data_IF_728052590018
#
_entry.id   IF_728052590018
#
_cell.length_a   1.000
_cell.length_b   1.000
_cell.length_c   1.000
_cell.angle_alpha   90.00
_cell.angle_beta   90.00
_cell.angle_gamma   90.00
#
_symmetry.space_group_name_H-M   'P 1'
#
loop_
_entity.id
_entity.type
_entity.pdbx_description
1 polymer ?
#
# COMPACT_ATOMS: atom_id res chain seq x y z
N UNK A 1 -13.55 -1.20 12.58
CA UNK A 1 -13.68 -0.17 11.10
C UNK A 1 -12.96 -0.90 9.63
N UNK A 2 -13.27 0.28 8.56
CA UNK A 2 -12.30 -0.12 7.56
C UNK A 2 -11.69 1.06 7.06
N UNK A 3 -10.68 1.83 6.81
CA UNK A 3 -10.10 2.71 6.32
C UNK A 3 -10.48 2.76 4.06
N UNK A 4 -10.95 3.86 3.75
CA UNK A 4 -10.46 3.71 3.18
C UNK A 4 -10.29 5.43 2.38
N UNK A 5 -10.17 5.29 1.23
CA UNK A 5 -9.37 7.26 0.28
C UNK A 5 -10.62 6.63 -0.99
N UNK A 6 -10.72 8.52 -0.91
CA UNK A 6 -11.99 9.08 -1.76
C UNK A 6 -10.42 9.84 -3.08
N UNK A 7 -10.63 9.46 -4.23
CA UNK A 7 -9.65 9.50 -5.74
C UNK A 7 -10.58 10.46 -6.22
N UNK A 8 -10.61 11.76 -6.48
CA UNK A 8 -11.38 12.44 -7.40
C UNK A 8 -10.42 12.90 -9.17
N UNK A 9 -10.57 11.54 -9.71
CA UNK A 9 -9.98 11.48 -10.87
C UNK A 9 -10.37 12.59 -12.28
N UNK A 10 -11.33 13.47 -11.35
CA UNK A 10 -11.83 14.71 -12.40
C UNK A 10 -10.67 15.66 -12.17
N UNK A 11 -10.48 15.96 -10.60
CA UNK A 11 -9.37 16.52 -10.32
C UNK A 11 -8.23 16.50 -10.89
N UNK A 12 -7.63 15.45 -10.77
CA UNK A 12 -6.46 14.79 -11.24
C UNK A 12 -5.50 15.67 -12.32
N UNK A 13 -5.06 16.22 -12.15
CA UNK A 13 -3.91 17.01 -13.13
C UNK A 13 -2.85 16.00 -13.78
N UNK A 14 -2.46 14.98 -13.20
CA UNK A 14 -1.12 14.17 -13.85
C UNK A 14 0.06 14.89 -12.85
N UNK A 15 0.08 15.17 -11.95
CA UNK A 15 1.30 16.20 -11.74
C UNK A 15 2.61 15.41 -10.72
N UNK A 16 2.15 14.41 -10.40
CA UNK A 16 2.73 13.24 -9.50
C UNK A 16 3.43 13.32 -8.47
N UNK A 17 3.23 14.48 -7.62
CA UNK A 17 3.65 14.71 -6.45
C UNK A 17 3.07 14.28 -5.50
N UNK A 18 1.98 13.34 -5.64
CA UNK A 18 1.50 12.27 -4.54
C UNK A 18 2.58 11.18 -4.75
N UNK A 19 3.29 10.48 -6.19
CA UNK A 19 4.19 9.77 -6.20
C UNK A 19 5.45 10.45 -5.56
N UNK A 20 5.75 11.29 -5.23
CA UNK A 20 6.67 11.81 -5.00
C UNK A 20 7.05 11.95 -3.61
N UNK A 21 6.01 12.44 -2.82
CA UNK A 21 5.48 12.70 -1.41
C UNK A 21 5.48 11.45 -0.91
N UNK A 22 5.03 9.94 -1.53
CA UNK A 22 5.23 8.75 -0.79
C UNK A 22 6.46 8.19 -0.89
N UNK A 23 7.53 9.15 -1.48
CA UNK A 23 8.89 8.13 -2.31
C UNK A 23 9.73 8.97 -1.05
N UNK A 24 9.19 10.55 -0.48
CA UNK A 24 10.21 10.92 0.32
C UNK A 24 9.71 10.59 1.71
N UNK A 25 8.62 10.69 1.73
CA UNK A 25 7.95 9.70 3.32
C UNK A 25 8.51 8.79 3.37
N UNK A 26 9.01 7.43 2.76
CA UNK A 26 8.87 6.12 2.88
C UNK A 26 10.36 5.42 2.52
N UNK A 27 11.43 6.45 1.95
CA UNK A 27 12.48 6.19 1.25
C UNK A 27 12.20 5.03 0.09
N UNK A 28 10.85 5.38 -0.44
CA UNK A 28 11.09 4.55 -1.30
C UNK A 28 11.90 4.27 -2.63
N UNK A 29 12.56 3.34 -2.69
CA UNK A 29 13.84 3.54 -4.12
C UNK A 29 13.32 3.63 -5.37
N UNK A 30 13.99 4.31 -6.14
CA UNK A 30 13.57 5.22 -7.39
C UNK A 30 12.91 4.55 -8.28
N UNK A 31 13.08 2.81 -8.64
CA UNK A 31 12.58 1.84 -9.42
C UNK A 31 11.25 1.35 -8.71
N UNK A 32 10.92 1.59 -8.17
CA UNK A 32 9.45 0.97 -7.24
C UNK A 32 8.63 2.21 -7.27
N UNK A 33 6.97 1.89 -6.90
CA UNK A 33 6.47 2.89 -6.43
C UNK A 33 5.15 2.02 -5.38
N UNK A 34 4.99 3.11 -4.48
CA UNK A 34 3.84 2.28 -3.77
C UNK A 34 2.48 3.07 -4.22
N UNK A 35 2.25 3.77 -4.75
CA UNK A 35 0.99 4.75 -5.72
C UNK A 35 1.64 5.16 -7.00
N UNK A 36 1.02 5.05 -8.26
CA UNK A 36 1.28 6.02 -9.30
C UNK A 36 -0.02 6.44 -9.96
N UNK A 37 0.23 6.93 -11.14
CA UNK A 37 -0.76 7.83 -11.78
C UNK A 37 -0.63 7.60 -12.90
N UNK A 38 -1.55 6.15 -13.87
CA UNK A 38 -1.08 5.99 -15.30
C UNK A 38 -2.16 7.15 -15.71
N UNK A 39 -1.43 7.93 -17.65
CA UNK A 39 -2.65 8.56 -17.89
C UNK A 39 -3.15 8.33 -19.01
N UNK A 40 -4.54 8.33 -19.52
CA UNK A 40 -4.95 7.26 -20.50
C UNK A 40 -5.74 8.62 -21.52
N UNK A 41 -4.78 8.32 -22.66
CA UNK A 41 -5.09 9.25 -23.68
C UNK A 41 -3.64 9.54 -24.34
N UNK A 42 -3.35 10.48 -25.29
CA UNK A 42 -4.64 11.56 -25.56
C UNK A 42 -5.81 10.70 -26.34
N UNK A 43 -6.81 11.38 -26.16
CA UNK A 43 -8.45 10.75 -26.78
C UNK A 43 -9.07 12.22 -27.27
N UNK A 44 -9.40 11.58 -28.81
CA UNK A 44 -10.45 12.86 -29.25
C UNK A 44 -11.45 12.71 -28.83
N UNK A 45 -12.02 14.09 -28.28
CA UNK A 45 -13.25 14.22 -27.98
C UNK A 45 -13.88 15.06 -28.42
N UNK A 46 -15.36 15.72 -28.34
CA UNK A 46 -16.26 16.80 -28.88
C UNK A 46 -15.80 17.90 -28.28
N UNK A 47 -14.88 18.16 -27.71
CA UNK A 47 -14.49 19.18 -27.09
C UNK A 47 -13.02 19.58 -27.60
N UNK A 48 -12.03 18.55 -28.13
CA UNK A 48 -10.48 18.93 -28.54
C UNK A 48 -10.25 17.15 -28.25
N UNK A 49 -8.85 17.21 -27.85
CA UNK A 49 -7.80 16.16 -27.20
C UNK A 49 -7.75 16.33 -26.05
N UNK A 50 -8.19 15.34 -25.20
CA UNK A 50 -8.23 15.40 -23.91
C UNK A 50 -7.06 14.09 -23.17
N UNK A 51 -6.55 14.26 -22.08
CA UNK A 51 -6.34 12.85 -21.38
C UNK A 51 -6.67 12.54 -19.96
N UNK A 52 -6.87 11.86 -19.65
CA UNK A 52 -6.96 11.58 -17.82
C UNK A 52 -6.22 11.47 -17.37
N UNK A 53 -5.95 11.36 -15.98
CA UNK A 53 -5.18 10.58 -15.26
C UNK A 53 -5.37 9.74 -14.23
N UNK A 54 -4.93 8.31 -14.41
CA UNK A 54 -5.71 7.40 -13.20
C UNK A 54 -4.87 7.62 -11.99
N UNK A 55 -4.87 7.85 -10.47
CA UNK A 55 -4.16 8.22 -9.48
C UNK A 55 -4.54 6.70 -9.36
N UNK A 56 -3.56 5.90 -8.58
CA UNK A 56 -3.40 3.92 -8.21
C UNK A 56 -3.16 4.19 -6.82
N UNK A 57 -2.69 2.89 -5.90
CA UNK A 57 -2.49 2.46 -4.88
C UNK A 57 -2.97 1.26 -4.04
N UNK A 58 -2.49 0.59 -3.28
CA UNK A 58 -2.93 -0.88 -2.87
C UNK A 58 -4.42 -0.22 -2.27
N UNK A 59 -5.06 -1.05 -2.30
CA UNK A 59 -6.72 -0.59 -2.32
C UNK A 59 -7.26 -1.47 -0.63
N UNK A 60 -6.08 -2.10 0.02
CA UNK A 60 -6.12 -2.44 1.12
C UNK A 60 -8.04 -3.17 1.73
N UNK A 61 -7.43 -4.21 0.55
CA UNK A 61 -8.96 -4.84 0.50
C UNK A 61 -9.68 -5.34 1.21
N UNK A 62 -10.84 -5.55 1.88
CA UNK A 62 -11.97 -5.75 2.43
C UNK A 62 -12.02 -7.70 2.82
N UNK A 63 -11.24 -8.39 1.52
CA UNK A 63 -11.02 -9.43 1.56
C UNK A 63 -9.21 -9.79 0.80
N UNK A 64 -8.39 -9.77 1.45
CA UNK A 64 -7.14 -9.15 0.75
C UNK A 64 -6.62 -10.78 0.18
N UNK A 65 -6.65 -11.20 -1.22
CA UNK A 65 -5.70 -11.90 -1.41
C UNK A 65 -4.59 -12.03 -1.51
N UNK A 66 -3.82 -11.25 -0.72
CA UNK A 66 -1.98 -11.39 -0.48
C UNK A 66 -1.81 -11.70 1.34
N UNK A 67 -3.16 -11.95 2.21
CA UNK A 67 -2.86 -12.35 2.76
C UNK A 67 -2.86 -13.89 3.26
N UNK A 68 -3.88 -14.24 2.97
CA UNK A 68 -4.01 -15.95 2.87
C UNK A 68 -2.55 -16.66 2.38
N UNK A 69 -1.97 -16.21 1.14
CA UNK A 69 -0.89 -16.78 0.32
C UNK A 69 0.36 -16.66 0.91
N UNK A 70 0.54 -16.06 2.02
CA UNK A 70 1.85 -15.87 2.45
C UNK A 70 2.57 -16.61 3.36
N UNK A 71 3.43 -17.50 3.30
CA UNK A 71 4.51 -18.66 3.50
C UNK A 71 4.48 -18.38 4.69
N UNK A 72 5.32 -17.43 4.81
CA UNK A 72 5.98 -16.95 6.01
C UNK A 72 4.80 -17.39 7.50
N UNK A 73 6.08 -17.95 8.39
CA UNK A 73 5.73 -18.96 9.54
C UNK A 73 4.67 -17.92 10.32
N UNK A 74 3.27 -17.80 10.65
CA UNK A 74 2.51 -17.55 11.61
C UNK A 74 3.01 -16.76 12.93
N UNK A 75 3.33 -15.64 13.40
CA UNK A 75 3.11 -15.54 15.05
C UNK A 75 2.30 -15.17 15.58
N UNK A 76 1.89 -15.18 16.69
CA UNK A 76 0.85 -14.45 17.47
C UNK A 76 1.41 -12.95 18.16
N UNK A 77 0.43 -12.15 17.47
CA UNK A 77 0.87 -10.45 17.56
C UNK A 77 -0.60 -9.72 18.25
N UNK A 78 -0.58 -9.41 19.50
CA UNK A 78 -1.34 -8.69 20.01
C UNK A 78 -1.61 -7.26 19.03
N UNK A 79 -2.36 -6.76 18.92
CA UNK A 79 -3.25 -5.33 17.76
C UNK A 79 -3.71 -4.78 19.20
N UNK A 80 -3.66 -3.42 19.17
CA UNK A 80 -4.28 -2.72 19.93
C UNK A 80 -5.06 -1.12 19.42
N UNK A 81 -5.86 -1.52 19.46
CA UNK A 81 -6.98 -0.20 18.56
C UNK A 81 -6.39 1.29 19.63
N UNK A 82 -5.76 2.03 18.86
CA UNK A 82 -5.65 3.14 19.58
C UNK A 82 -6.63 4.44 19.77
N UNK A 83 -7.59 3.83 19.49
CA UNK A 83 -8.92 4.64 20.06
C UNK A 83 -9.87 4.36 20.97
N UNK A 84 -10.01 2.59 20.95
CA UNK A 84 -10.75 2.41 21.82
C UNK A 84 -10.30 1.64 23.07
N UNK A 85 -8.63 1.30 22.95
CA UNK A 85 -7.90 0.68 24.23
C UNK A 85 -8.43 -0.78 23.80
N UNK A 86 -9.05 -1.43 23.11
CA UNK A 86 -9.51 -2.60 22.98
C UNK A 86 -7.96 -3.77 22.34
N UNK A 87 -7.89 -5.07 23.15
CA UNK A 87 -6.75 -5.73 22.55
C UNK A 87 -7.26 -6.81 22.09
N UNK A 88 -6.72 -7.06 20.78
CA UNK A 88 -6.74 -8.86 19.65
C UNK A 88 -5.56 -8.94 19.59
N UNK A 89 -5.65 -10.54 19.95
CA UNK A 89 -4.48 -11.25 19.61
C UNK A 89 -4.80 -12.29 18.45
N UNK A 90 -4.00 -12.51 17.73
CA UNK A 90 -4.68 -13.37 16.47
C UNK A 90 -2.75 -13.93 15.95
N UNK A 91 -2.76 -15.11 15.18
CA UNK A 91 -1.82 -15.13 14.44
C UNK A 91 -1.59 -14.69 13.20
N UNK A 92 -0.48 -14.21 12.92
CA UNK A 92 -0.56 -13.83 11.56
C UNK A 92 1.33 -13.98 10.77
N UNK A 93 1.09 -14.33 9.22
CA UNK A 93 1.78 -14.21 8.84
C UNK A 93 2.68 -12.69 8.44
N UNK A 94 3.55 -12.77 7.72
CA UNK A 94 4.66 -11.50 7.40
C UNK A 94 3.50 -10.65 6.98
N UNK A 95 2.66 -10.97 6.36
CA UNK A 95 1.29 -9.96 5.85
C UNK A 95 0.33 -10.48 6.49
N UNK A 96 -0.08 -9.45 6.64
CA UNK A 96 -1.70 -9.29 7.81
C UNK A 96 -2.89 -8.63 7.41
N UNK A 97 -4.15 -8.32 7.77
CA UNK A 97 -4.85 -7.53 8.04
C UNK A 97 -5.23 -7.12 9.48
N UNK A 98 -5.12 -5.58 9.87
CA UNK A 98 -5.12 -5.10 11.19
C UNK A 98 -6.81 -4.95 11.04
N UNK A 99 -7.06 -5.82 12.56
CA UNK A 99 -8.62 -6.31 12.73
C UNK A 99 -9.42 -4.75 13.51
N UNK A 100 -8.67 -3.65 13.28
CA UNK A 100 -9.23 -2.53 13.92
C UNK A 100 -9.46 -1.73 12.97
N UNK A 101 -8.42 -1.66 11.94
CA UNK A 101 -8.57 -0.43 11.07
C UNK A 101 -9.09 -0.88 9.24
N UNK A 102 -8.31 -2.24 9.26
CA UNK A 102 -9.17 -2.79 8.04
C UNK A 102 -7.84 -2.65 7.21
N UNK A 103 -6.57 -2.16 7.67
CA UNK A 103 -5.52 -2.02 6.71
C UNK A 103 -4.46 -3.16 6.23
N UNK A 104 -3.97 -3.65 5.10
CA UNK A 104 -3.35 -4.44 5.21
C UNK A 104 -1.93 -4.30 5.11
N UNK A 105 -1.03 -4.92 6.12
CA UNK A 105 0.33 -4.76 6.44
C UNK A 105 1.43 -5.50 6.11
N UNK A 106 2.53 -5.46 6.13
CA UNK A 106 4.00 -6.19 6.03
C UNK A 106 4.85 -5.88 6.72
N UNK A 107 5.29 -7.20 7.35
CA UNK A 107 6.56 -7.23 8.37
C UNK A 107 7.41 -7.63 7.68
N UNK A 108 8.39 -6.68 7.21
CA UNK A 108 9.77 -6.70 6.48
C UNK A 108 10.80 -7.52 7.35
N UNK A 109 10.83 -7.51 8.48
CA UNK A 109 11.98 -8.48 9.09
C UNK A 109 11.50 -10.02 9.10
N UNK A 110 10.48 -10.03 8.87
CA UNK A 110 10.07 -11.61 8.94
C UNK A 110 9.22 -11.72 7.22
N UNK A 111 9.46 -11.11 6.20
CA UNK A 111 8.91 -11.32 4.70
C UNK A 111 10.31 -11.75 4.37
N UNK A 112 10.22 -13.21 3.75
CA UNK A 112 11.27 -13.78 2.87
C UNK A 112 11.15 -13.42 1.82
N UNK A 113 10.50 -12.58 0.74
CA UNK A 113 10.61 -12.02 -0.16
C UNK A 113 10.13 -13.10 -1.47
N UNK A 114 8.82 -13.66 -1.68
CA UNK A 114 8.92 -15.10 -2.16
C UNK A 114 8.41 -14.84 -3.47
N UNK A 115 7.43 -13.51 -3.33
CA UNK A 115 6.92 -12.82 -4.54
C UNK A 115 4.98 -13.45 -4.40
N UNK A 116 4.66 -14.30 -3.68
CA UNK A 116 3.37 -14.85 -3.91
C UNK A 116 2.53 -13.40 -3.41
N UNK A 117 2.55 -12.93 -2.53
CA UNK A 117 1.71 -11.83 -2.50
C UNK A 117 1.38 -10.85 -3.23
N UNK A 118 2.51 -10.56 -4.20
CA UNK A 118 2.79 -9.62 -5.41
C UNK A 118 2.11 -10.76 -6.33
N UNK A 119 1.86 -11.56 -6.41
CA UNK A 119 1.63 -12.10 -7.70
C UNK A 119 -0.11 -12.41 -7.45
N UNK A 120 -0.75 -12.59 -6.09
CA UNK A 120 -1.89 -12.55 -6.03
C UNK A 120 -2.79 -11.45 -5.71
N UNK A 121 -1.62 -10.16 -5.87
CA UNK A 121 -2.92 -8.87 -6.21
C UNK A 121 -3.50 -8.32 -7.50
N UNK A 122 -4.24 -8.56 -7.88
CA UNK A 122 -5.29 -8.18 -9.21
C UNK A 122 -4.75 -6.49 -9.53
N UNK A 123 -4.29 -5.68 -8.81
CA UNK A 123 -3.83 -4.40 -8.74
C UNK A 123 -2.40 -3.93 -9.05
N UNK A 124 -2.11 -4.96 -9.06
CA UNK A 124 -0.03 -4.89 -8.89
C UNK A 124 0.30 -4.05 -7.91
N UNK A 125 0.07 -3.83 -6.99
CA UNK A 125 -0.14 -2.86 -5.69
C UNK A 125 1.13 -3.19 -4.68
N UNK A 126 1.78 -4.43 -5.19
CA UNK A 126 3.07 -5.09 -4.34
C UNK A 126 4.37 -4.71 -5.45
N UNK A 127 5.60 -4.96 -4.96
CA UNK A 127 6.71 -5.28 -5.36
C UNK A 127 7.43 -6.07 -4.19
N UNK A 128 8.59 -6.56 -5.13
CA UNK A 128 9.77 -7.29 -4.03
C UNK A 128 10.89 -6.45 -4.45
N UNK A 129 11.75 -5.86 -3.26
CA UNK A 129 12.73 -4.98 -3.87
C UNK A 129 13.83 -6.32 -3.34
N UNK A 130 14.31 -6.23 -3.93
CA UNK A 130 15.69 -7.67 -4.16
C UNK A 130 17.30 -6.88 -3.98
N UNK A 131 16.93 -6.03 -3.41
CA UNK A 131 18.41 -5.27 -2.67
C UNK A 131 18.23 -5.04 -1.34
N UNK A 132 17.22 -5.68 -0.88
CA UNK A 132 17.28 -5.83 0.62
C UNK A 132 17.37 -7.45 1.05
N UNK A 133 17.74 -8.36 -0.27
CA UNK A 133 17.98 -10.23 -0.32
C UNK A 133 18.71 -9.85 0.89
N UNK A 134 19.13 -11.32 1.88
CA UNK A 134 19.52 -10.93 3.14
C UNK A 134 19.55 -13.33 2.96
N UNK A 135 20.68 -13.89 3.76
CA UNK A 135 20.70 -14.95 3.99
C UNK A 135 19.08 -16.13 4.29
N UNK A 136 18.20 -15.50 4.74
CA UNK A 136 16.74 -15.96 4.84
C UNK A 136 16.01 -15.44 3.88
N UNK A 137 15.91 -14.56 3.10
CA UNK A 137 14.85 -14.00 2.31
C UNK A 137 15.50 -13.42 0.49
N UNK A 138 14.65 -13.75 -0.88
CA UNK A 138 15.02 -12.92 -1.57
C UNK A 138 15.03 -12.00 -1.78
N UNK A 139 14.88 -10.66 -0.71
CA UNK A 139 14.29 -9.60 -1.02
C UNK A 139 13.16 -9.43 0.07
N UNK A 140 12.68 -8.29 0.01
CA UNK A 140 10.92 -7.51 1.02
C UNK A 140 9.94 -7.12 0.52
N UNK A 141 8.81 -7.59 0.58
CA UNK A 141 7.86 -6.99 -0.08
C UNK A 141 7.53 -5.69 0.27
N UNK A 142 6.99 -4.67 -0.16
CA UNK A 142 6.60 -3.74 0.15
C UNK A 142 5.40 -3.64 -0.56
N UNK A 143 4.85 -1.91 0.02
CA UNK A 143 3.48 -1.33 -1.00
C UNK A 143 2.99 0.12 0.22
N UNK A 144 1.79 0.56 -0.59
CA UNK A 144 1.20 1.43 0.08
C UNK A 144 0.98 1.02 1.74
N UNK A 145 1.31 1.61 2.85
CA UNK A 145 1.15 1.28 4.09
C UNK A 145 -0.81 1.81 4.93
N UNK A 146 -0.92 2.59 3.96
CA UNK A 146 -2.17 3.78 4.21
C UNK A 146 -1.39 5.02 5.15
N UNK A 147 0.31 4.98 5.36
CA UNK A 147 0.84 5.98 6.22
C UNK A 147 0.16 5.91 7.38
N UNK A 148 0.09 4.48 7.96
CA UNK A 148 0.06 4.29 8.96
C UNK A 148 0.44 5.05 10.34
N UNK A 149 1.86 5.28 10.92
CA UNK A 149 1.86 6.06 11.69
C UNK A 149 1.94 7.34 11.62
N UNK A 150 1.57 7.93 10.92
CA UNK A 150 1.26 9.54 10.23
C UNK A 150 -0.03 9.02 10.63
N UNK A 151 -1.23 8.31 10.51
CA UNK A 151 -2.68 8.44 10.86
C UNK A 151 -2.61 7.94 11.91
N UNK A 152 -2.09 7.01 12.35
CA UNK A 152 -1.77 7.01 13.92
C UNK A 152 -1.52 8.32 15.02
N UNK A 153 -0.61 9.33 14.68
CA UNK A 153 -0.79 10.78 15.35
C UNK A 153 -1.47 11.64 14.84
N UNK A 154 -2.79 10.85 14.03
CA UNK A 154 -3.77 11.98 13.57
C UNK A 154 -3.33 12.87 12.33
N UNK A 155 -2.38 12.68 11.65
CA UNK A 155 -2.00 13.17 10.51
C UNK A 155 -2.83 12.84 8.94
N UNK A 156 -2.73 13.17 8.21
CA UNK A 156 -2.67 13.09 6.83
C UNK A 156 -1.68 12.30 6.13
N UNK A 157 -1.99 11.17 5.28
CA UNK A 157 -1.55 10.49 4.23
C UNK A 157 -0.52 11.49 3.32
N UNK A 158 0.80 11.16 3.66
CA UNK A 158 1.87 12.64 2.94
C UNK A 158 0.99 12.36 1.39
N UNK A 159 0.58 11.51 0.79
CA UNK A 159 0.37 11.68 -1.15
C UNK A 159 -1.15 12.56 -0.54
N UNK A 160 -1.99 12.46 0.20
CA UNK A 160 -3.42 13.35 0.69
C UNK A 160 -3.06 14.44 0.86
N UNK A 161 -1.60 14.82 2.27
CA UNK A 161 -1.59 15.98 2.19
C UNK A 161 -0.51 16.70 1.08
N UNK A 162 -0.41 16.41 0.43
CA UNK A 162 0.48 16.93 -0.69
C UNK A 162 -0.44 17.41 -2.13
N UNK A 163 -1.67 16.87 -2.14
CA UNK A 163 -2.38 16.93 -3.48
C UNK A 163 -3.56 17.56 -3.06
#
# INVERSE_FOLDING_TARGET
MQYGMVIDVDRCVGCHACVIACKAEWEVPAQFDRNWVHRLGPSITSTGMASTYYPGLCNHCAEPPCVPVCPAEPVKVTFKDAKTGKTVTMEVAATWKDPFNGTVQIDRERCIGCGACRDACPYNARYIDESLKDDNSLGKADKCTYCMPRVAEGLEPACVQTC
#
